data_IF_790657796679
#
_entry.id   IF_790657796679
#
_cell.length_a   1.000
_cell.length_b   1.000
_cell.length_c   1.000
_cell.angle_alpha   90.00
_cell.angle_beta   90.00
_cell.angle_gamma   90.00
#
_symmetry.space_group_name_H-M   'P 1'
#
loop_
_entity.id
_entity.type
_entity.pdbx_description
1 polymer ?
#
# COMPACT_ATOMS: atom_id res chain seq x y z
N UNK A 1 28.01 6.69 -13.12
CA UNK A 1 26.12 6.46 -12.41
C UNK A 1 26.46 4.86 -11.59
N UNK A 2 25.76 5.03 -10.40
CA UNK A 2 25.56 3.67 -9.91
C UNK A 2 24.41 2.67 -10.90
N UNK A 3 24.96 1.74 -10.72
CA UNK A 3 23.89 0.78 -11.20
C UNK A 3 22.51 1.23 -10.39
N UNK A 4 22.11 0.97 -9.12
CA UNK A 4 21.21 1.44 -8.83
C UNK A 4 20.28 2.79 -9.41
N UNK A 5 21.30 3.81 -9.38
CA UNK A 5 20.76 4.93 -9.98
C UNK A 5 20.06 5.01 -11.41
N UNK A 6 21.12 4.20 -12.02
CA UNK A 6 20.44 3.90 -13.24
C UNK A 6 18.82 3.08 -13.56
N UNK A 7 18.71 2.21 -12.53
CA UNK A 7 17.70 1.26 -12.49
C UNK A 7 16.60 2.63 -11.93
N UNK A 8 16.69 2.85 -10.73
CA UNK A 8 15.69 3.81 -10.63
C UNK A 8 15.35 5.06 -11.05
N UNK A 9 16.05 5.88 -11.80
CA UNK A 9 15.57 6.98 -12.83
C UNK A 9 14.85 6.07 -14.23
N UNK A 10 15.00 4.72 -14.28
CA UNK A 10 14.57 4.15 -15.36
C UNK A 10 13.11 3.81 -15.54
N UNK A 11 12.95 3.31 -13.70
CA UNK A 11 11.72 3.04 -13.27
C UNK A 11 10.75 4.29 -12.86
N UNK A 12 11.45 5.31 -12.59
CA UNK A 12 10.34 6.66 -12.57
C UNK A 12 10.08 7.14 -13.96
N UNK A 13 10.71 6.87 -14.85
CA UNK A 13 10.09 7.43 -16.26
C UNK A 13 9.78 6.40 -16.94
N UNK A 14 9.66 5.27 -16.69
CA UNK A 14 8.61 4.18 -17.01
C UNK A 14 6.74 4.41 -16.79
N UNK A 15 7.01 4.45 -14.87
CA UNK A 15 5.99 4.97 -13.89
C UNK A 15 5.29 6.31 -14.37
N UNK A 16 6.19 7.10 -14.57
CA UNK A 16 5.53 8.57 -14.93
C UNK A 16 4.16 9.17 -15.23
N UNK A 17 3.56 8.27 -16.31
CA UNK A 17 2.63 8.49 -17.27
C UNK A 17 1.72 8.02 -15.81
N UNK A 18 1.31 6.72 -15.46
CA UNK A 18 1.47 6.28 -14.55
C UNK A 18 0.43 6.93 -13.24
N UNK A 19 1.79 7.98 -12.74
CA UNK A 19 1.86 9.07 -12.08
C UNK A 19 0.26 9.96 -12.24
N UNK A 20 0.92 10.43 -13.49
CA UNK A 20 0.24 11.63 -14.16
C UNK A 20 -1.38 11.32 -14.71
N UNK A 21 -1.90 10.47 -14.88
CA UNK A 21 -3.03 9.69 -14.63
C UNK A 21 -3.72 9.63 -13.44
N UNK A 22 -3.01 8.83 -12.51
CA UNK A 22 -3.60 9.44 -10.83
C UNK A 22 -3.82 10.21 -10.43
N UNK A 23 -2.87 11.51 -10.54
CA UNK A 23 -3.17 12.74 -9.84
C UNK A 23 -4.58 13.49 -10.73
N UNK A 24 -4.70 13.38 -12.28
CA UNK A 24 -5.69 13.43 -12.74
C UNK A 24 -6.97 13.37 -12.26
N UNK A 25 -6.94 11.69 -11.83
CA UNK A 25 -8.22 10.74 -11.29
C UNK A 25 -8.86 11.52 -9.51
N UNK A 26 -7.10 12.03 -9.02
CA UNK A 26 -7.77 12.21 -7.93
C UNK A 26 -8.57 13.92 -8.22
N UNK A 27 -7.85 14.68 -8.62
CA UNK A 27 -8.33 16.25 -9.08
C UNK A 27 -9.54 15.93 -9.57
N UNK A 28 -10.22 15.08 -10.44
CA UNK A 28 -11.49 14.62 -10.97
C UNK A 28 -12.34 14.68 -10.22
N UNK A 29 -11.95 13.18 -9.26
CA UNK A 29 -13.11 12.54 -8.28
C UNK A 29 -13.31 13.87 -6.76
N UNK A 30 -12.32 14.81 -6.80
CA UNK A 30 -12.82 15.89 -5.87
C UNK A 30 -13.63 16.82 -6.47
N UNK A 31 -13.57 17.35 -7.44
CA UNK A 31 -15.00 18.30 -8.21
C UNK A 31 -16.04 17.71 -8.69
N UNK A 32 -16.05 16.51 -8.94
CA UNK A 32 -16.94 15.32 -9.03
C UNK A 32 -17.86 15.51 -7.40
N UNK A 33 -17.20 15.62 -6.49
CA UNK A 33 -17.73 15.50 -4.80
C UNK A 33 -18.06 16.75 -4.73
N UNK A 34 -17.98 17.62 -4.95
CA UNK A 34 -18.34 19.09 -5.26
C UNK A 34 -19.66 19.14 -6.19
N UNK A 35 -19.70 19.05 -7.39
CA UNK A 35 -21.18 18.63 -8.02
C UNK A 35 -21.94 17.75 -7.73
N UNK A 36 -21.64 16.72 -6.97
CA UNK A 36 -22.75 16.02 -6.06
C UNK A 36 -22.51 16.30 -4.50
N UNK A 37 -22.33 17.15 -3.65
CA UNK A 37 -22.51 17.77 -2.55
C UNK A 37 -23.89 18.68 -3.55
N UNK A 38 -23.50 19.66 -4.64
CA UNK A 38 -24.86 20.47 -4.71
C UNK A 38 -26.12 19.96 -5.18
N UNK A 39 -25.93 19.09 -6.20
CA UNK A 39 -26.47 17.58 -6.53
C UNK A 39 -28.02 17.31 -5.76
N UNK A 40 -27.32 16.75 -4.68
CA UNK A 40 -27.99 15.94 -3.47
C UNK A 40 -28.02 16.78 -1.80
N UNK A 41 -28.00 18.27 -1.98
CA UNK A 41 -27.57 19.01 -0.96
C UNK A 41 -27.33 18.01 0.57
N UNK A 42 -26.42 17.23 0.16
CA UNK A 42 -25.67 16.45 1.18
C UNK A 42 -24.25 17.04 1.50
N UNK A 43 -24.03 17.94 2.59
CA UNK A 43 -22.34 18.76 2.69
C UNK A 43 -21.50 17.43 2.93
N UNK A 44 -21.58 16.20 3.51
CA UNK A 44 -20.52 15.60 3.89
C UNK A 44 -19.93 14.81 2.45
N UNK A 45 -20.58 14.72 1.59
CA UNK A 45 -20.20 14.14 0.06
C UNK A 45 -18.39 14.17 0.32
N UNK A 46 -17.99 15.48 0.13
CA UNK A 46 -16.41 15.89 0.03
C UNK A 46 -15.50 15.27 0.70
N UNK A 47 -15.99 15.17 2.07
CA UNK A 47 -15.05 14.65 3.41
C UNK A 47 -15.46 13.20 2.93
N UNK A 48 -16.33 12.26 2.86
CA UNK A 48 -16.22 10.95 2.27
C UNK A 48 -15.27 10.81 1.52
N UNK A 49 -15.35 11.34 0.40
CA UNK A 49 -14.47 10.96 -1.13
C UNK A 49 -13.43 11.19 -0.51
N UNK A 50 -12.70 12.41 0.13
CA UNK A 50 -11.22 12.89 0.38
C UNK A 50 -11.12 11.67 1.83
N UNK A 51 -11.74 11.43 2.25
CA UNK A 51 -11.40 9.92 2.98
C UNK A 51 -10.92 8.58 2.65
N UNK A 52 -11.77 8.37 1.44
CA UNK A 52 -11.81 7.26 0.45
C UNK A 52 -10.16 7.76 -0.30
N UNK A 53 -9.95 8.50 -0.33
CA UNK A 53 -8.96 9.00 -1.27
C UNK A 53 -7.66 8.72 -0.64
N UNK A 54 -7.46 9.40 0.31
CA UNK A 54 -6.18 8.66 1.58
C UNK A 54 -6.03 7.51 2.06
N UNK A 55 -7.32 6.87 2.13
CA UNK A 55 -6.99 5.50 2.55
C UNK A 55 -6.83 4.32 1.04
N UNK A 56 -7.49 4.91 -0.06
CA UNK A 56 -6.92 4.24 -1.09
C UNK A 56 -5.55 4.17 -1.86
N UNK A 57 -5.11 5.17 -0.81
CA UNK A 57 -3.40 5.02 -1.60
C UNK A 57 -2.56 4.11 -0.70
N UNK A 58 -2.88 3.54 0.16
CA UNK A 58 -2.73 1.87 1.36
C UNK A 58 -2.82 1.21 -0.64
N UNK A 59 -3.20 0.88 -1.62
CA UNK A 59 -2.74 0.35 -2.75
C UNK A 59 -2.21 1.01 -4.15
N UNK A 60 -1.91 2.23 -4.00
CA UNK A 60 -0.97 3.08 -4.68
C UNK A 60 0.25 2.82 -5.27
N UNK A 61 1.23 2.31 -4.12
CA UNK A 61 2.28 1.56 -4.73
C UNK A 61 2.04 0.23 -4.96
N UNK A 62 1.48 -0.46 -4.52
CA UNK A 62 1.25 -2.04 -4.96
C UNK A 62 0.56 -2.09 -6.92
N UNK A 63 -0.19 -0.88 -6.80
CA UNK A 63 -0.72 -0.47 -8.27
C UNK A 63 0.42 -0.07 -9.00
N UNK A 64 0.97 0.75 -8.92
CA UNK A 64 2.37 1.22 -9.60
C UNK A 64 3.08 0.35 -10.00
N UNK A 65 3.39 -0.48 -8.88
CA UNK A 65 4.54 -1.52 -9.27
C UNK A 65 3.97 -2.62 -9.84
N UNK A 66 2.74 -3.18 -10.00
CA UNK A 66 2.20 -3.77 -11.02
C UNK A 66 2.13 -3.62 -12.42
N UNK A 67 1.85 -1.98 -12.72
CA UNK A 67 1.43 -1.67 -13.84
C UNK A 67 3.17 -1.80 -14.57
N UNK A 68 4.09 -1.04 -13.52
CA UNK A 68 5.57 -1.27 -14.25
C UNK A 68 6.43 -2.78 -14.39
N UNK A 69 5.68 -3.52 -13.45
CA UNK A 69 5.99 -5.07 -13.84
C UNK A 69 5.58 -5.36 -14.73
N UNK A 70 4.36 -5.39 -15.22
CA UNK A 70 3.71 -5.72 -16.62
C UNK A 70 4.27 -5.03 -17.66
N UNK A 71 4.92 -4.06 -17.96
CA UNK A 71 5.27 -3.30 -19.46
C UNK A 71 6.37 -4.10 -19.17
N UNK A 72 7.25 -4.34 -18.11
CA UNK A 72 8.73 -5.42 -18.13
C UNK A 72 8.39 -6.55 -18.83
N UNK A 73 7.31 -7.20 -18.20
CA UNK A 73 7.16 -8.63 -18.41
C UNK A 73 6.83 -8.62 -19.88
N UNK A 74 6.18 -7.46 -20.47
CA UNK A 74 5.98 -7.85 -22.21
C UNK A 74 7.00 -7.42 -23.21
N UNK A 75 7.92 -6.60 -22.60
CA UNK A 75 9.40 -5.83 -23.51
C UNK A 75 10.46 -6.96 -22.95
N UNK A 76 10.17 -7.65 -22.24
CA UNK A 76 11.98 -8.56 -21.73
C UNK A 76 12.79 -7.79 -21.23
N UNK A 77 12.53 -6.93 -21.01
CA UNK A 77 13.83 -5.80 -20.50
C UNK A 77 14.68 -6.51 -19.48
N UNK A 78 13.80 -7.15 -18.29
CA UNK A 78 14.27 -7.46 -16.99
C UNK A 78 15.43 -9.55 -17.45
N UNK A 79 15.28 -9.38 -18.39
CA UNK A 79 16.15 -10.74 -18.88
C UNK A 79 17.70 -10.25 -19.03
N UNK A 80 17.61 -8.63 -19.95
CA UNK A 80 19.01 -8.83 -20.52
C UNK A 80 19.40 -8.13 -19.17
N UNK A 81 19.19 -7.93 -17.89
CA UNK A 81 19.56 -7.18 -16.83
C UNK A 81 20.98 -7.69 -15.98
N UNK A 82 21.93 -7.31 -16.18
CA UNK A 82 23.33 -7.97 -15.62
C UNK A 82 23.00 -7.85 -13.84
N UNK A 83 22.13 -7.04 -13.18
CA UNK A 83 22.12 -6.80 -11.89
C UNK A 83 21.30 -8.39 -11.00
N UNK A 84 21.64 -8.12 -10.14
CA UNK A 84 20.92 -9.17 -9.45
C UNK A 84 19.36 -8.99 -9.34
N UNK A 85 18.66 -9.98 -8.78
CA UNK A 85 16.59 -9.22 -8.65
C UNK A 85 16.66 -8.20 -7.05
N UNK A 86 17.55 -8.53 -6.74
CA UNK A 86 17.23 -7.56 -5.13
C UNK A 86 17.29 -6.39 -5.48
N UNK A 87 18.16 -5.68 -6.35
CA UNK A 87 18.37 -5.05 -6.78
C UNK A 87 17.43 -3.91 -7.74
N UNK A 88 17.10 -4.79 -8.53
CA UNK A 88 15.78 -4.54 -9.74
C UNK A 88 14.58 -4.01 -8.82
N UNK A 89 14.20 -5.24 -8.08
CA UNK A 89 12.85 -4.70 -6.95
C UNK A 89 13.15 -3.47 -6.08
N UNK A 90 14.40 -3.40 -5.25
CA UNK A 90 14.71 -1.97 -4.70
C UNK A 90 14.38 -0.87 -5.31
N UNK A 91 14.92 -0.79 -6.62
CA UNK A 91 15.19 0.37 -6.97
C UNK A 91 13.58 0.84 -7.61
N UNK A 92 12.76 -0.42 -7.92
CA UNK A 92 11.34 -0.26 -8.40
C UNK A 92 10.82 0.04 -7.50
N UNK A 93 10.90 -0.68 -6.27
CA UNK A 93 10.25 0.10 -4.90
C UNK A 93 10.23 0.90 -4.47
N UNK A 94 11.61 1.67 -4.77
CA UNK A 94 12.50 2.87 -4.33
C UNK A 94 11.41 4.06 -5.46
N UNK A 95 11.09 3.84 -6.38
CA UNK A 95 10.64 4.84 -7.35
C UNK A 95 9.38 5.14 -7.28
N UNK A 96 8.55 3.88 -6.92
CA UNK A 96 7.15 3.75 -6.24
C UNK A 96 6.74 4.37 -5.45
N UNK A 97 7.66 4.35 -3.96
CA UNK A 97 8.01 5.41 -3.07
C UNK A 97 7.87 6.74 -3.26
N UNK A 98 8.53 7.22 -4.71
CA UNK A 98 9.01 8.34 -5.00
C UNK A 98 7.39 9.05 -5.52
N UNK A 99 6.97 8.60 -5.84
CA UNK A 99 5.43 8.65 -6.59
C UNK A 99 4.45 8.74 -5.14
N UNK A 100 4.67 7.62 -4.87
CA UNK A 100 3.56 7.71 -3.71
C UNK A 100 3.51 8.81 -2.64
N UNK A 101 4.87 9.33 -1.91
CA UNK A 101 4.80 10.64 -1.45
C UNK A 101 4.45 11.31 -1.96
N UNK A 102 5.12 11.80 -3.36
CA UNK A 102 4.03 13.18 -4.00
C UNK A 102 3.27 12.55 -4.31
N UNK A 103 2.02 11.86 -4.53
CA UNK A 103 0.66 11.84 -4.42
C UNK A 103 0.18 11.75 -3.08
N UNK A 104 0.32 11.12 -1.78
CA UNK A 104 0.06 11.64 -1.15
C UNK A 104 0.55 13.16 -0.48
N UNK A 105 0.95 13.43 -0.67
CA UNK A 105 1.36 15.29 -0.53
C UNK A 105 0.18 15.79 -1.20
N UNK A 106 0.20 15.63 -2.48
CA UNK A 106 -0.72 16.13 -3.66
C UNK A 106 -2.58 16.54 -2.35
N UNK A 107 -2.59 14.71 -2.24
CA UNK A 107 -3.95 14.32 -1.73
C UNK A 107 -4.12 15.53 -0.63
N UNK A 108 -3.10 15.46 0.44
CA UNK A 108 -3.41 16.40 1.83
C UNK A 108 -3.86 17.71 1.38
N UNK A 109 -3.33 18.28 0.30
CA UNK A 109 -3.20 19.70 0.09
C UNK A 109 -4.33 20.08 -0.96
N UNK A 110 -4.81 18.76 -1.63
CA UNK A 110 -6.36 19.08 -1.65
C UNK A 110 -6.80 19.15 -1.14
N UNK A 111 -6.65 17.85 -0.09
CA UNK A 111 -8.17 17.62 0.94
C UNK A 111 -7.83 19.19 1.79
N UNK A 112 -6.89 19.44 2.01
CA UNK A 112 -6.88 21.15 3.18
C UNK A 112 -7.51 22.07 1.94
N UNK A 113 -7.31 22.27 0.92
CA UNK A 113 -7.68 23.96 0.47
C UNK A 113 -9.29 23.16 -0.31
N UNK A 114 -10.06 22.49 -0.28
CA UNK A 114 -11.36 22.15 -0.18
C UNK A 114 -11.59 22.03 0.91
N UNK A 115 -11.42 21.84 2.04
CA UNK A 115 -12.33 21.48 3.10
C UNK A 115 -12.43 23.10 3.89
N UNK A 116 -11.07 23.67 3.88
CA UNK A 116 -11.29 25.05 3.94
C UNK A 116 -12.31 26.41 3.24
N UNK A 117 -12.58 25.43 2.10
CA UNK A 117 -13.56 26.24 1.48
C UNK A 117 -14.86 26.04 1.69
N UNK A 118 -15.29 24.91 2.36
CA UNK A 118 -16.96 24.28 2.99
C UNK A 118 -16.92 25.25 3.85
N UNK A 119 -17.99 25.86 3.98
CA UNK A 119 -18.38 26.89 5.05
C UNK A 119 -19.26 25.99 6.34
N UNK A 120 -19.46 24.28 5.91
CA UNK A 120 -19.30 23.17 7.02
C UNK A 120 -18.46 22.68 8.16
N UNK A 121 -17.44 23.76 8.21
CA UNK A 121 -16.39 23.99 9.63
C UNK A 121 -17.00 23.05 10.59
N UNK A 122 -18.26 22.88 10.57
CA UNK A 122 -18.74 22.28 12.71
C UNK A 122 -18.43 21.16 12.32
N UNK A 123 -19.05 20.19 11.59
CA UNK A 123 -19.29 18.66 11.20
C UNK A 123 -17.62 17.72 10.76
N UNK A 124 -17.01 19.05 10.24
CA UNK A 124 -15.70 18.56 9.34
C UNK A 124 -14.11 18.97 10.64
N UNK A 125 -14.76 19.65 11.57
CA UNK A 125 -13.49 19.80 12.70
C UNK A 125 -12.64 18.17 12.78
N UNK A 126 -13.61 17.34 13.26
CA UNK A 126 -12.90 16.08 13.36
C UNK A 126 -12.27 15.53 12.43
N UNK A 127 -12.33 15.55 11.27
CA UNK A 127 -11.73 15.02 10.09
C UNK A 127 -10.42 16.26 9.96
N UNK A 128 -10.70 17.40 10.01
CA UNK A 128 -9.73 18.28 10.13
C UNK A 128 -8.41 18.63 11.25
N UNK A 129 -8.83 17.96 12.30
CA UNK A 129 -8.64 17.90 13.29
C UNK A 129 -7.27 16.22 13.38
N UNK A 130 -8.55 15.51 12.93
CA UNK A 130 -7.37 13.83 12.51
C UNK A 130 -7.11 14.08 11.52
N UNK A 131 -6.82 14.86 10.68
CA UNK A 131 -5.65 15.25 9.74
C UNK A 131 -4.48 16.57 10.08
N UNK A 132 -4.58 16.92 11.22
CA UNK A 132 -3.57 17.52 11.82
C UNK A 132 -2.83 16.96 13.13
N UNK A 133 -3.58 16.22 14.04
CA UNK A 133 -2.90 15.76 15.16
C UNK A 133 -2.20 14.37 14.68
N UNK A 134 -3.09 13.74 14.13
CA UNK A 134 -2.54 12.10 13.98
C UNK A 134 -2.12 12.07 12.06
N UNK A 135 -2.01 12.94 11.63
CA UNK A 135 -1.26 13.04 10.17
C UNK A 135 -0.50 11.83 9.88
N UNK A 136 0.41 11.87 11.05
CA UNK A 136 1.70 11.29 10.98
C UNK A 136 1.80 9.89 11.03
N UNK A 137 0.75 9.73 12.15
CA UNK A 137 0.09 7.85 12.80
C UNK A 137 -0.25 7.18 11.52
N UNK A 138 -1.58 8.16 10.77
CA UNK A 138 -2.05 7.73 9.75
C UNK A 138 -1.20 7.23 8.22
N UNK A 139 -0.41 8.20 7.90
CA UNK A 139 0.56 8.36 6.63
C UNK A 139 1.71 7.32 6.84
N UNK A 140 2.12 6.69 8.13
CA UNK A 140 2.80 6.10 8.62
C UNK A 140 2.61 4.69 8.43
N UNK A 141 0.95 4.30 9.07
CA UNK A 141 0.41 3.15 8.85
C UNK A 141 -0.12 2.68 7.61
N UNK A 142 -0.53 3.77 6.76
CA UNK A 142 -0.38 3.49 5.37
C UNK A 142 0.59 3.41 4.66
N UNK A 143 1.59 4.06 4.66
CA UNK A 143 2.77 3.64 3.87
C UNK A 143 3.64 2.05 4.24
N UNK A 144 3.66 1.66 5.98
CA UNK A 144 3.72 0.39 5.93
C UNK A 144 3.39 -0.41 5.43
N UNK A 145 1.33 -0.36 5.17
CA UNK A 145 0.70 -1.57 4.48
C UNK A 145 0.47 -1.14 3.30
N UNK A 146 0.92 -0.07 2.59
CA UNK A 146 1.26 -0.02 0.90
C UNK A 146 2.72 -0.91 0.74
N UNK A 147 3.81 -0.44 1.64
CA UNK A 147 4.91 -1.89 1.53
C UNK A 147 4.83 -3.02 1.88
N UNK A 148 3.73 -3.32 2.90
CA UNK A 148 3.65 -4.96 2.74
C UNK A 148 2.37 -5.54 1.93
N UNK A 149 1.56 -4.87 0.85
CA UNK A 149 0.67 -5.68 0.02
C UNK A 149 1.91 -5.35 -1.02
N UNK A 150 2.86 -4.48 -1.40
CA UNK A 150 3.72 -4.45 -2.56
C UNK A 150 4.63 -5.44 -2.48
N UNK A 151 5.35 -5.78 -1.22
CA UNK A 151 5.95 -7.30 -1.81
C UNK A 151 5.02 -8.61 -1.46
N UNK A 152 3.88 -8.69 -1.06
CA UNK A 152 2.74 -9.72 -1.28
C UNK A 152 2.85 -9.80 -3.04
N UNK A 153 2.53 -8.53 -3.23
CA UNK A 153 2.26 -8.58 -4.96
C UNK A 153 3.55 -9.59 -5.65
N UNK A 154 4.45 -8.79 -5.08
CA UNK A 154 6.18 -9.06 -5.89
C UNK A 154 6.13 -10.40 -5.55
N UNK A 155 6.01 -11.23 -4.50
CA UNK A 155 5.44 -12.46 -4.51
C UNK A 155 4.66 -13.67 -5.41
N UNK A 156 3.46 -12.66 -5.42
CA UNK A 156 2.56 -13.96 -6.47
C UNK A 156 3.05 -13.22 -7.54
N UNK A 157 3.54 -12.27 -8.09
CA UNK A 157 3.69 -12.51 -9.54
C UNK A 157 5.20 -12.90 -10.23
N UNK A 158 5.93 -13.19 -8.91
CA UNK A 158 7.07 -13.76 -9.44
C UNK A 158 6.95 -15.43 -9.33
N UNK A 159 5.69 -15.73 -8.39
CA UNK A 159 5.28 -16.67 -8.61
C UNK A 159 4.79 -17.52 -9.74
N UNK A 160 3.83 -16.61 -10.05
CA UNK A 160 2.87 -16.57 -11.18
C UNK A 160 3.52 -16.99 -12.44
N UNK A 161 5.01 -15.82 -12.62
CA UNK A 161 5.67 -16.35 -13.76
C UNK A 161 6.46 -17.44 -14.00
N UNK A 162 6.85 -17.90 -12.24
CA UNK A 162 7.99 -18.98 -12.39
C UNK A 162 7.12 -20.30 -12.39
N UNK A 163 5.78 -20.13 -12.55
CA UNK A 163 4.74 -21.09 -12.91
C UNK A 163 4.56 -21.79 -14.31
N UNK A 164 5.16 -20.60 -15.23
CA UNK A 164 4.39 -20.64 -16.80
C UNK A 164 5.20 -21.87 -17.30
N UNK A 165 6.92 -22.17 -16.95
CA UNK A 165 7.47 -23.18 -17.03
C UNK A 165 7.21 -24.74 -16.76
N UNK A 166 6.24 -24.92 -16.02
CA UNK A 166 5.67 -25.96 -15.68
C UNK A 166 4.35 -26.47 -16.34
N UNK A 167 4.63 -27.24 -17.57
CA UNK A 167 3.17 -27.33 -18.46
C UNK A 167 1.72 -27.43 -17.58
N UNK A 168 1.81 -28.47 -16.46
CA UNK A 168 0.63 -28.84 -16.23
C UNK A 168 0.18 -27.58 -14.98
N UNK A 169 0.82 -26.88 -14.38
CA UNK A 169 0.97 -25.57 -13.68
C UNK A 169 0.50 -24.59 -14.37
N UNK A 170 0.85 -24.22 -15.62
CA UNK A 170 0.47 -23.40 -16.46
C UNK A 170 -0.83 -22.91 -16.81
N UNK A 171 -1.52 -24.65 -16.59
CA UNK A 171 -3.09 -24.17 -16.89
C UNK A 171 -3.81 -23.45 -16.02
N UNK A 172 -3.36 -24.28 -14.84
CA UNK A 172 -4.09 -23.98 -13.29
C UNK A 172 -3.42 -23.01 -12.34
N UNK A 173 -2.37 -21.63 -12.85
CA UNK A 173 -1.63 -20.84 -12.14
C UNK A 173 -2.64 -20.41 -11.25
N UNK A 174 -3.76 -19.71 -11.28
CA UNK A 174 -4.98 -18.86 -10.56
C UNK A 174 -4.81 -19.61 -9.09
N UNK A 175 -5.40 -21.41 -9.66
CA UNK A 175 -5.87 -22.01 -8.57
C UNK A 175 -4.46 -22.35 -7.38
N UNK A 176 -3.35 -22.42 -8.36
CA UNK A 176 -1.78 -22.55 -7.35
C UNK A 176 -1.75 -21.26 -6.02
N UNK A 177 -1.58 -20.32 -7.16
CA UNK A 177 -1.75 -18.74 -6.06
C UNK A 177 -2.61 -18.98 -5.12
N UNK A 178 -4.15 -19.11 -5.07
CA UNK A 178 -5.09 -18.97 -4.13
C UNK A 178 -5.04 -20.31 -3.37
N UNK A 179 -4.06 -21.46 -3.22
CA UNK A 179 -3.62 -22.63 -2.81
C UNK A 179 -2.68 -22.44 -1.43
N UNK A 180 -1.78 -21.60 -2.69
CA UNK A 180 -0.69 -21.16 -1.49
C UNK A 180 -1.45 -19.54 -0.56
N UNK A 181 -1.82 -19.05 -1.05
CA UNK A 181 -2.80 -17.87 -0.36
C UNK A 181 -2.99 -18.15 1.18
N UNK A 182 -4.05 -19.09 0.96
CA UNK A 182 -4.98 -19.98 1.98
C UNK A 182 -4.24 -20.77 2.79
N UNK A 183 -3.12 -21.42 1.97
CA UNK A 183 -1.74 -22.12 3.05
C UNK A 183 -0.98 -20.92 3.92
N UNK A 184 -0.66 -20.17 3.40
CA UNK A 184 0.01 -18.96 4.61
C UNK A 184 -0.96 -18.50 4.93
N UNK A 185 -2.72 -18.50 5.04
CA UNK A 185 -3.05 -18.01 5.72
C UNK A 185 -4.04 -18.41 7.14
N UNK A 186 -4.28 -19.59 6.51
CA UNK A 186 -4.25 -21.17 7.80
C UNK A 186 -2.94 -20.90 8.54
N UNK A 187 -1.40 -21.19 8.04
CA UNK A 187 -0.45 -21.22 8.74
C UNK A 187 -0.61 -20.10 9.64
N UNK A 188 -0.33 -18.73 9.06
CA UNK A 188 -0.36 -17.37 9.64
C UNK A 188 -1.31 -17.31 11.59
N UNK A 189 -2.68 -18.43 11.18
CA UNK A 189 -3.77 -18.32 11.57
C UNK A 189 -3.20 -19.13 13.28
N UNK A 190 -2.96 -20.17 12.61
CA UNK A 190 -2.14 -21.57 13.37
C UNK A 190 -1.09 -21.01 14.35
N UNK A 191 -0.19 -19.97 13.72
CA UNK A 191 1.11 -19.65 14.14
C UNK A 191 0.44 -18.37 15.69
N UNK A 192 -0.56 -18.22 15.30
CA UNK A 192 -1.22 -16.68 15.98
C UNK A 192 -1.85 -16.96 17.07
N UNK A 193 -2.00 -19.24 17.28
CA UNK A 193 -2.93 -19.16 18.25
C UNK A 193 -1.60 -19.74 19.14
N UNK A 194 -0.26 -20.05 19.09
CA UNK A 194 0.98 -20.51 20.04
C UNK A 194 0.88 -19.56 21.15
N UNK A 195 0.86 -20.22 22.36
CA UNK A 195 0.73 -19.29 23.51
C UNK A 195 2.17 -18.22 23.96
N UNK A 196 3.41 -18.76 23.16
CA UNK A 196 4.93 -17.91 23.15
C UNK A 196 4.30 -16.73 22.19
N UNK A 197 3.77 -17.03 20.91
CA UNK A 197 2.88 -15.86 20.13
C UNK A 197 2.47 -15.11 20.74
N UNK A 198 1.24 -15.06 21.94
CA UNK A 198 0.25 -14.36 21.88
C UNK A 198 0.93 -13.66 23.35
N UNK A 199 1.66 -14.28 24.24
CA UNK A 199 2.41 -13.91 25.14
C UNK A 199 3.40 -12.64 24.41
N UNK A 200 4.13 -12.68 23.39
CA UNK A 200 4.98 -11.66 22.82
C UNK A 200 3.70 -10.66 22.20
N UNK A 201 2.43 -11.03 21.90
CA UNK A 201 1.66 -9.97 21.35
C UNK A 201 1.39 -9.11 22.53
N UNK A 202 0.73 -9.93 23.24
CA UNK A 202 0.56 -8.54 24.91
C UNK A 202 1.66 -8.25 25.11
N UNK A 203 2.53 -8.49 25.05
CA UNK A 203 3.72 -7.69 25.97
C UNK A 203 4.15 -5.92 25.14
N UNK A 204 3.45 -6.09 24.07
CA UNK A 204 3.38 -4.87 23.26
C UNK A 204 2.67 -4.17 22.45
N UNK A 205 1.43 -4.28 23.51
CA UNK A 205 0.13 -3.34 23.51
C UNK A 205 0.48 -2.26 23.90
N UNK A 206 -0.09 -1.16 23.20
CA UNK A 206 -0.17 -0.07 23.67
C UNK A 206 -1.57 0.10 23.42
N UNK A 207 -2.27 0.41 24.63
CA UNK A 207 -3.63 0.58 24.74
C UNK A 207 -4.26 2.35 24.35
N UNK A 208 -4.59 2.67 23.30
CA UNK A 208 -5.16 4.44 23.07
C UNK A 208 -5.85 4.32 23.57
N UNK A 209 -6.48 4.16 24.89
CA UNK A 209 -7.48 4.84 25.80
C UNK A 209 -7.25 6.56 26.13
N UNK A 210 -6.04 6.92 25.59
CA UNK A 210 -5.88 8.13 25.82
C UNK A 210 -6.34 8.51 24.36
N UNK A 211 -6.45 8.23 23.08
CA UNK A 211 -6.52 8.47 21.84
C UNK A 211 -7.59 8.74 21.57
N UNK A 212 -9.23 8.45 22.53
CA UNK A 212 -10.20 8.07 22.46
C UNK A 212 -10.98 9.48 23.05
N UNK A 213 -10.02 9.90 23.86
CA UNK A 213 -10.31 10.91 25.17
C UNK A 213 -10.44 12.40 24.55
N UNK A 214 -9.24 12.17 23.87
CA UNK A 214 -9.22 13.94 22.75
C UNK A 214 -9.55 14.29 21.83
N UNK A 215 -10.77 12.60 21.13
CA UNK A 215 -11.62 12.94 19.71
C UNK A 215 -13.26 12.78 20.25
N UNK A 216 -13.55 13.48 21.37
CA UNK A 216 -14.88 14.04 21.81
C UNK A 216 -15.90 12.93 21.50
N UNK A 217 -17.22 12.90 21.92
CA UNK A 217 -18.07 11.50 22.54
C UNK A 217 -18.78 11.50 21.17
N UNK A 218 -17.96 11.88 19.61
CA UNK A 218 -18.96 11.82 18.25
C UNK A 218 -18.36 11.23 17.41
N UNK A 219 -17.27 10.36 17.70
CA UNK A 219 -16.24 9.73 16.87
C UNK A 219 -16.58 8.56 16.44
N UNK A 220 -16.64 8.00 15.33
CA UNK A 220 -17.13 6.64 14.71
C UNK A 220 -16.20 5.68 14.42
N UNK A 221 -15.10 5.50 15.98
CA UNK A 221 -13.72 4.83 15.61
C UNK A 221 -14.70 3.95 17.26
N UNK A 222 -14.46 2.53 17.06
CA UNK A 222 -14.14 1.54 17.71
C UNK A 222 -13.27 1.55 19.11
N UNK A 223 -13.99 2.16 20.48
CA UNK A 223 -13.25 2.59 21.71
C UNK A 223 -12.07 1.13 22.26
N UNK A 224 -11.69 -0.13 21.35
CA UNK A 224 -10.57 -1.02 21.61
C UNK A 224 -9.69 -1.19 20.48
N UNK A 225 -9.65 0.60 19.99
CA UNK A 225 -8.50 0.50 19.07
C UNK A 225 -6.97 -0.17 19.78
N UNK A 226 -6.30 -1.18 19.73
CA UNK A 226 -4.96 -1.61 20.23
C UNK A 226 -4.30 -1.72 19.36
N UNK A 227 -2.74 -1.06 19.29
CA UNK A 227 -1.89 -1.54 18.09
C UNK A 227 -0.57 -2.24 19.08
N UNK A 228 -1.06 -3.00 18.39
CA UNK A 228 0.49 -3.93 19.22
C UNK A 228 2.23 -3.88 18.62
N UNK A 229 2.70 -3.44 18.97
CA UNK A 229 3.54 -3.06 18.22
C UNK A 229 4.19 -4.23 17.71
N UNK A 230 4.58 -5.43 18.78
CA UNK A 230 5.14 -6.58 18.16
C UNK A 230 4.42 -7.22 16.71
N UNK A 231 3.17 -6.92 16.85
CA UNK A 231 2.49 -7.26 15.19
C UNK A 231 3.08 -6.72 14.25
N UNK A 232 3.68 -5.06 14.56
CA UNK A 232 4.29 -4.85 13.50
C UNK A 232 5.67 -5.01 12.84
N UNK A 233 6.30 -5.51 13.98
CA UNK A 233 7.63 -6.08 14.16
C UNK A 233 7.32 -7.79 13.57
N UNK A 234 6.67 -8.51 13.93
CA UNK A 234 6.44 -9.78 13.37
C UNK A 234 6.02 -9.62 11.74
N UNK A 235 5.11 -8.46 11.39
CA UNK A 235 4.48 -8.58 9.98
C UNK A 235 6.38 -8.11 9.21
N UNK A 236 6.96 -6.81 9.50
CA UNK A 236 7.85 -6.21 8.88
C UNK A 236 8.95 -7.67 8.72
N UNK A 237 9.02 -8.82 9.55
CA UNK A 237 10.31 -10.07 9.78
C UNK A 237 9.55 -10.93 8.42
N UNK A 238 7.84 -10.98 8.39
CA UNK A 238 7.60 -11.95 7.33
C UNK A 238 7.84 -11.24 6.18
N UNK A 239 7.33 -9.79 6.07
CA UNK A 239 7.76 -8.57 4.57
C UNK A 239 9.01 -9.00 4.12
N UNK A 240 10.33 -9.01 4.94
CA UNK A 240 11.31 -9.00 4.67
C UNK A 240 11.55 -10.32 4.12
N UNK A 241 11.49 -11.98 4.84
CA UNK A 241 11.02 -12.71 4.17
C UNK A 241 10.84 -13.29 2.57
N UNK A 242 9.22 -13.12 2.57
CA UNK A 242 8.50 -12.94 1.54
C UNK A 242 9.37 -12.18 0.30
N UNK A 243 9.91 -10.95 1.05
CA UNK A 243 11.04 -10.26 -0.32
C UNK A 243 12.17 -11.13 -0.83
N UNK A 244 13.04 -11.86 0.52
CA UNK A 244 14.29 -12.69 -0.25
C UNK A 244 13.52 -13.84 -0.39
N UNK A 245 12.65 -14.05 -0.49
CA UNK A 245 11.98 -15.75 -1.28
C UNK A 245 11.18 -15.27 -3.05
N UNK A 246 10.66 -13.81 -2.91
CA UNK A 246 10.48 -13.34 -3.92
C UNK A 246 11.59 -12.88 -4.86
N UNK A 247 12.70 -12.67 -4.80
CA UNK A 247 13.96 -12.63 -5.41
C UNK A 247 14.89 -13.65 -5.46
N UNK A 248 14.49 -14.74 -4.76
CA UNK A 248 15.33 -16.14 -5.11
C UNK A 248 14.44 -16.70 -6.51
N UNK A 249 12.96 -16.75 -6.43
CA UNK A 249 12.14 -17.05 -7.50
C UNK A 249 12.56 -16.53 -8.34
N UNK A 250 12.61 -15.09 -8.34
CA UNK A 250 12.85 -14.50 -9.92
C UNK A 250 14.15 -15.30 -10.44
N UNK A 251 15.43 -14.91 -9.71
CA UNK A 251 16.80 -15.21 -9.83
C UNK A 251 16.83 -16.91 -10.37
N UNK A 252 16.42 -17.64 -9.75
CA UNK A 252 16.81 -18.98 -10.21
C UNK A 252 15.41 -19.72 -11.34
N UNK A 253 14.10 -19.49 -11.12
CA UNK A 253 13.01 -19.82 -11.30
C UNK A 253 12.43 -19.13 -12.97
N UNK A 254 12.85 -17.41 -13.07
CA UNK A 254 12.23 -16.83 -14.05
C UNK A 254 13.48 -16.28 -14.93
N UNK A 255 14.75 -16.18 -14.61
CA UNK A 255 16.15 -15.70 -15.48
C UNK A 255 16.69 -16.56 -15.75
N UNK A 256 15.87 -18.05 -16.71
CA UNK A 256 16.58 -18.93 -17.59
C UNK A 256 15.81 -19.16 -18.71
#
# INVERSE_FOLDING_TARGET
MTAFKGLYIKDLKLSFNGFIIGLFLIFFAMIASFALKEYFAEPSIPAIVSFIIIVLHVFYLPANLFTSLQVEAQSQLWLHNPNRGWKLFLAKIAAGITYFVASLLVSIILVKVFIVRTEYLGEFIGLSEMLSDHLYIMAGGMFLSSIYFTVWLLFYWTLYHALKRIPILNQIRWFVLLIVWLSVTILGNLISKIPAVQDFKEMGTINFHDFTKELGENTIFPETAELHLTSIIISILITVGVFLTSVWILERKVEV
#
